data_IF_954139895170
#
_entry.id   IF_954139895170
#
_cell.length_a   1.000
_cell.length_b   1.000
_cell.length_c   1.000
_cell.angle_alpha   90.00
_cell.angle_beta   90.00
_cell.angle_gamma   90.00
#
_symmetry.space_group_name_H-M   'P 1'
#
loop_
_entity.id
_entity.type
_entity.pdbx_description
1 polymer ?
#
# COMPACT_ATOMS: atom_id res chain seq x y z
N UNK A 1 -14.28 15.26 13.83
CA UNK A 1 -13.39 14.80 14.22
C UNK A 1 -12.00 15.33 12.69
N UNK A 2 -11.00 15.92 12.88
CA UNK A 2 -10.57 16.00 11.42
C UNK A 2 -9.03 15.73 10.97
N UNK A 3 -9.13 14.90 9.77
CA UNK A 3 -7.92 14.12 9.81
C UNK A 3 -7.40 13.83 8.20
N UNK A 4 -6.43 13.51 8.63
CA UNK A 4 -5.72 13.86 6.69
C UNK A 4 -6.03 12.58 6.59
N UNK A 5 -6.25 12.77 4.77
CA UNK A 5 -6.71 11.67 3.96
C UNK A 5 -6.19 11.49 2.87
N UNK A 6 -6.92 10.49 2.21
CA UNK A 6 -5.66 10.25 0.92
C UNK A 6 -4.52 9.06 1.20
N UNK A 7 -3.92 8.54 0.20
CA UNK A 7 -2.78 7.38 0.39
C UNK A 7 -1.62 7.87 0.22
N UNK A 8 -1.70 8.84 -0.52
CA UNK A 8 -0.08 9.42 -0.64
C UNK A 8 0.07 10.41 0.60
N UNK A 9 -1.07 11.25 1.00
CA UNK A 9 -1.00 11.76 2.16
C UNK A 9 -0.68 11.30 3.39
N UNK A 10 -0.82 10.45 3.47
CA UNK A 10 -1.22 9.86 4.49
C UNK A 10 0.19 8.92 4.95
N UNK A 11 1.01 8.20 3.65
CA UNK A 11 2.33 7.88 3.57
C UNK A 11 3.65 9.09 3.70
N UNK A 12 2.96 10.55 3.42
CA UNK A 12 4.07 11.59 3.56
C UNK A 12 3.86 11.90 4.88
N UNK A 13 2.68 12.08 5.57
CA UNK A 13 2.51 12.04 7.20
C UNK A 13 3.16 11.25 8.08
N UNK A 14 3.23 9.89 7.47
CA UNK A 14 3.98 8.70 8.23
C UNK A 14 5.21 9.11 8.20
N UNK A 15 5.78 9.52 6.79
CA UNK A 15 7.27 9.20 6.68
C UNK A 15 8.16 10.98 7.64
N UNK A 16 6.65 11.79 7.10
CA UNK A 16 7.58 13.30 8.10
C UNK A 16 7.42 13.09 9.79
N UNK A 17 6.85 12.16 10.26
CA UNK A 17 7.48 12.00 11.84
C UNK A 17 8.72 11.70 11.90
N UNK A 18 9.85 11.05 11.25
CA UNK A 18 11.41 10.92 11.30
C UNK A 18 11.89 12.68 10.65
N UNK A 19 12.48 13.49 12.06
CA UNK A 19 12.94 14.74 11.79
C UNK A 19 14.03 14.98 10.56
N UNK A 20 14.89 13.46 10.57
CA UNK A 20 15.56 13.30 9.29
C UNK A 20 15.61 13.63 7.81
N UNK A 21 14.57 13.42 8.03
CA UNK A 21 13.19 13.45 5.89
C UNK A 21 12.98 14.46 5.66
N UNK A 22 12.93 15.09 4.71
CA UNK A 22 12.30 15.88 3.98
C UNK A 22 11.27 15.60 2.84
N UNK A 23 10.26 15.71 3.47
CA UNK A 23 8.81 15.21 2.15
C UNK A 23 8.51 15.99 1.49
N UNK A 24 8.22 15.52 0.43
CA UNK A 24 7.34 16.22 -0.72
C UNK A 24 6.16 15.91 -1.04
N UNK A 25 4.94 16.56 -0.60
CA UNK A 25 3.73 15.97 -1.18
C UNK A 25 3.02 16.73 -2.30
N UNK A 26 2.67 16.17 -2.98
CA UNK A 26 1.84 16.83 -4.33
C UNK A 26 0.28 16.10 -4.06
N UNK A 27 -0.74 17.04 -4.23
CA UNK A 27 -1.82 16.65 -4.42
C UNK A 27 -3.04 17.88 -4.00
N UNK A 28 -4.21 17.86 -4.17
CA UNK A 28 -5.25 18.97 -4.09
C UNK A 28 -5.12 19.16 -2.50
N UNK A 29 -4.67 20.06 -2.06
CA UNK A 29 -3.97 20.58 -0.84
C UNK A 29 -4.69 21.51 -0.44
N UNK A 30 -5.77 21.88 0.17
CA UNK A 30 -6.31 22.94 0.57
C UNK A 30 -5.92 23.53 2.04
N UNK A 31 -6.12 24.32 2.62
CA UNK A 31 -6.05 25.51 3.55
C UNK A 31 -6.32 24.25 5.03
N UNK A 32 -7.26 23.57 4.90
CA UNK A 32 -7.33 22.23 6.16
C UNK A 32 -6.33 21.27 6.14
N UNK A 33 -6.03 20.98 5.27
CA UNK A 33 -5.48 19.52 4.88
C UNK A 33 -3.73 20.40 5.05
N UNK A 34 -3.34 21.57 4.58
CA UNK A 34 -1.96 21.96 4.76
C UNK A 34 -1.63 21.77 6.63
N UNK A 35 -3.01 22.88 6.64
CA UNK A 35 -3.17 22.83 8.60
C UNK A 35 -2.81 21.50 9.33
N UNK A 36 -3.41 20.37 9.05
CA UNK A 36 -3.26 19.27 9.76
C UNK A 36 -2.07 18.21 9.05
N UNK A 37 -1.43 18.35 8.02
CA UNK A 37 -0.18 18.20 7.43
C UNK A 37 1.15 18.20 8.79
N UNK A 38 2.00 17.89 8.96
CA UNK A 38 3.17 17.64 9.32
C UNK A 38 3.78 18.80 8.79
N UNK A 39 4.62 19.81 9.73
CA UNK A 39 5.40 20.93 9.29
C UNK A 39 6.51 20.25 8.31
N UNK A 40 6.83 19.35 8.70
CA UNK A 40 8.64 18.11 7.81
C UNK A 40 7.46 18.51 6.27
N UNK A 41 6.53 18.26 5.92
CA UNK A 41 5.75 18.08 5.08
C UNK A 41 6.01 19.18 3.68
N UNK A 42 6.35 19.34 3.11
CA UNK A 42 6.68 20.25 1.93
C UNK A 42 5.63 20.55 0.55
N UNK A 43 4.38 20.90 0.83
CA UNK A 43 3.50 21.03 -0.40
C UNK A 43 4.01 22.45 -1.12
N UNK A 44 4.14 22.23 -2.15
CA UNK A 44 4.84 23.27 -3.67
C UNK A 44 3.66 24.01 -3.37
N UNK A 45 3.82 25.43 -3.70
CA UNK A 45 2.78 26.28 -3.94
C UNK A 45 1.53 25.98 -5.22
N UNK A 46 2.20 25.04 -6.57
CA UNK A 46 1.63 24.67 -7.53
C UNK A 46 0.50 23.98 -7.08
N UNK A 47 0.79 23.09 -6.16
CA UNK A 47 -0.32 22.35 -5.67
C UNK A 47 -1.11 22.48 -4.42
N UNK A 48 -0.77 23.78 -4.28
CA UNK A 48 -2.04 24.12 -3.21
C UNK A 48 -3.06 24.88 -3.82
N UNK A 49 -4.72 24.82 -3.52
CA UNK A 49 -5.78 24.96 -3.68
C UNK A 49 -6.29 25.72 -2.52
N UNK A 50 -7.14 26.42 -3.37
CA UNK A 50 -8.45 27.22 -2.15
C UNK A 50 -9.56 26.48 -0.88
N UNK A 51 -9.54 25.37 -1.70
CA UNK A 51 -10.98 24.57 -1.43
C UNK A 51 -10.19 23.37 -0.74
N UNK A 52 -10.83 22.56 0.35
CA UNK A 52 -10.09 21.05 0.28
C UNK A 52 -10.91 20.41 -0.41
N UNK A 53 -10.54 19.26 -0.49
CA UNK A 53 -11.58 17.90 -1.19
C UNK A 53 -11.35 16.84 0.23
N UNK A 54 -13.13 17.32 0.42
CA UNK A 54 -13.58 16.41 1.72
C UNK A 54 -14.42 15.41 1.83
N UNK A 55 -13.84 14.52 2.29
CA UNK A 55 -14.32 13.25 2.17
C UNK A 55 -14.97 12.71 3.70
N UNK A 56 -16.43 12.93 3.55
CA UNK A 56 -17.42 12.53 4.42
C UNK A 56 -17.84 11.29 5.20
N UNK A 57 -16.62 10.79 6.40
CA UNK A 57 -17.10 9.53 6.99
C UNK A 57 -17.86 9.42 7.94
N UNK A 58 -19.56 9.16 7.82
CA UNK A 58 -20.43 9.13 8.87
C UNK A 58 -20.52 7.58 9.45
N UNK A 59 -19.71 7.79 10.94
CA UNK A 59 -19.86 6.53 11.37
C UNK A 59 -20.82 6.38 12.17
N UNK A 60 -21.26 4.80 12.30
CA UNK A 60 -22.74 4.36 13.03
C UNK A 60 -22.17 3.16 13.99
N UNK A 61 -22.88 3.20 15.65
CA UNK A 61 -22.22 1.77 15.91
C UNK A 61 -23.24 1.00 16.18
N UNK A 62 -23.04 -0.64 16.47
CA UNK A 62 -23.77 -1.39 16.81
C UNK A 62 -24.52 -1.30 17.94
N UNK A 63 -26.04 -1.82 17.15
CA UNK A 63 -27.02 -0.77 17.88
C UNK A 63 -27.49 0.31 18.36
N UNK A 64 -26.97 1.15 17.30
CA UNK A 64 -27.28 3.43 17.59
C UNK A 64 -28.76 2.90 16.91
N UNK A 65 -29.56 4.20 17.12
CA UNK A 65 -31.05 4.25 16.83
C UNK A 65 -31.19 6.07 16.23
N UNK A 66 -31.96 5.29 15.06
CA UNK A 66 -32.02 6.91 14.82
C UNK A 66 -33.54 6.80 14.23
N UNK A 67 -34.43 7.39 15.11
CA UNK A 67 -35.90 7.30 15.03
C UNK A 67 -36.60 5.61 15.04
N UNK A 68 -36.46 4.75 13.88
CA UNK A 68 -37.31 3.69 14.24
C UNK A 68 -36.41 2.65 13.65
N UNK A 69 -34.72 3.25 12.86
CA UNK A 69 -34.27 2.55 12.43
C UNK A 69 -32.76 2.17 13.29
N UNK A 70 -32.50 0.84 13.57
CA UNK A 70 -31.39 0.61 14.72
C UNK A 70 -30.14 -0.11 13.66
N UNK A 71 -29.43 0.14 13.54
CA UNK A 71 -27.93 -0.05 13.01
C UNK A 71 -27.46 -1.76 13.43
N UNK A 72 -27.42 -2.70 13.13
CA UNK A 72 -27.47 -4.11 13.45
C UNK A 72 -26.04 -4.09 13.86
N UNK A 73 -25.07 -3.79 12.79
CA UNK A 73 -23.52 -3.77 13.29
C UNK A 73 -22.87 -2.01 13.58
N UNK A 74 -21.45 -1.78 13.69
CA UNK A 74 -20.47 -0.50 13.54
C UNK A 74 -20.37 -0.66 12.14
N UNK A 75 -20.30 0.58 11.57
CA UNK A 75 -19.75 0.61 10.45
C UNK A 75 -20.03 1.72 10.09
N UNK A 76 -19.34 2.28 9.19
CA UNK A 76 -19.28 3.78 8.38
C UNK A 76 -20.04 3.94 6.69
N UNK A 77 -20.67 5.47 6.56
CA UNK A 77 -20.91 6.06 5.38
C UNK A 77 -19.80 6.85 4.63
N UNK A 78 -19.45 6.53 3.62
CA UNK A 78 -18.25 7.39 2.93
C UNK A 78 -18.91 7.99 1.96
N UNK A 79 -18.83 9.09 1.67
CA UNK A 79 -18.75 9.93 0.33
C UNK A 79 -18.38 11.20 0.28
N UNK A 80 -17.91 11.68 -0.68
CA UNK A 80 -16.92 13.36 -1.30
C UNK A 80 -17.63 13.57 -2.52
N UNK A 81 -17.36 14.98 -2.92
CA UNK A 81 -17.30 15.34 -4.36
C UNK A 81 -16.20 15.44 -4.78
N UNK A 82 -15.75 14.42 -5.19
CA UNK A 82 -13.79 14.44 -5.11
C UNK A 82 -13.67 14.61 -6.44
N UNK A 83 -13.52 15.89 -7.35
CA UNK A 83 -13.15 15.55 -8.85
C UNK A 83 -11.45 15.29 -9.31
N UNK A 84 -10.73 16.11 -8.19
CA UNK A 84 -9.42 16.34 -8.14
C UNK A 84 -8.88 14.99 -8.11
N UNK A 85 -8.93 14.36 -6.84
CA UNK A 85 -8.46 13.16 -7.41
C UNK A 85 -8.57 12.07 -8.45
N UNK A 86 -9.98 12.26 -8.44
CA UNK A 86 -10.40 11.30 -9.74
C UNK A 86 -10.06 11.70 -11.34
N UNK A 87 -9.55 12.93 -11.27
CA UNK A 87 -8.89 12.68 -12.31
C UNK A 87 -7.09 13.07 -12.76
N UNK A 88 -6.84 12.57 -11.09
CA UNK A 88 -5.30 12.69 -10.72
C UNK A 88 -4.68 13.93 -11.22
N UNK A 89 -5.29 15.45 -11.28
CA UNK A 89 -5.15 16.59 -11.51
C UNK A 89 -3.55 16.54 -11.20
N UNK A 90 -3.20 16.65 -10.32
CA UNK A 90 -1.81 16.91 -9.53
C UNK A 90 -0.56 16.05 -9.92
N UNK A 91 -0.85 14.78 -10.93
CA UNK A 91 0.09 14.35 -11.43
C UNK A 91 1.50 14.90 -12.10
N UNK A 92 1.35 16.27 -13.11
CA UNK A 92 2.11 16.66 -13.67
C UNK A 92 2.95 17.75 -12.77
N UNK A 93 2.18 18.68 -12.14
CA UNK A 93 2.35 19.43 -10.86
C UNK A 93 3.21 18.21 -10.03
N UNK A 94 3.44 17.19 -9.59
CA UNK A 94 4.10 16.26 -8.72
C UNK A 94 5.69 16.08 -9.72
N UNK A 95 5.28 15.68 -10.83
CA UNK A 95 6.44 15.49 -11.75
C UNK A 95 7.09 15.80 -11.73
N UNK A 96 6.78 17.84 -12.44
CA UNK A 96 7.78 19.26 -12.95
C UNK A 96 8.29 19.07 -11.50
N UNK A 97 7.87 19.03 -10.55
CA UNK A 97 8.84 19.25 -9.07
C UNK A 97 9.77 18.42 -8.46
N UNK A 98 9.92 17.42 -8.78
CA UNK A 98 11.02 16.37 -8.67
C UNK A 98 12.61 16.90 -9.11
N UNK A 99 12.28 17.99 -10.14
CA UNK A 99 13.56 18.00 -10.79
C UNK A 99 14.06 19.03 -9.63
N UNK A 100 13.47 19.81 -9.04
CA UNK A 100 14.22 21.20 -8.09
C UNK A 100 14.48 20.23 -6.90
N UNK A 101 13.29 19.31 -6.27
CA UNK A 101 13.27 18.26 -5.04
C UNK A 101 14.30 17.21 -5.04
N UNK A 102 14.27 16.73 -5.68
CA UNK A 102 16.05 15.68 -6.11
C UNK A 102 15.97 14.71 -4.94
N UNK A 103 14.77 13.81 -5.53
CA UNK A 103 14.41 12.94 -4.02
C UNK A 103 15.20 11.44 -4.48
N UNK A 104 15.30 10.69 -2.85
CA UNK A 104 15.82 9.67 -3.19
C UNK A 104 15.03 8.36 -3.04
N UNK A 105 13.67 8.96 -3.38
CA UNK A 105 12.36 7.68 -3.47
C UNK A 105 11.35 8.35 -3.85
N UNK A 106 10.74 8.02 -4.77
CA UNK A 106 9.64 8.12 -4.99
C UNK A 106 8.06 7.52 -4.92
N UNK A 107 7.26 8.27 -4.12
CA UNK A 107 6.21 6.94 -3.99
C UNK A 107 4.59 7.95 -4.61
N UNK A 108 4.24 6.69 -5.23
CA UNK A 108 2.72 7.09 -6.00
C UNK A 108 1.95 6.19 -5.17
N UNK A 109 0.41 6.81 -5.37
CA UNK A 109 -0.64 6.29 -5.09
C UNK A 109 -2.14 7.31 -5.93
N UNK A 110 -3.60 6.45 -5.60
CA UNK A 110 -4.38 7.26 -6.40
C UNK A 110 -4.71 7.02 -7.73
N UNK A 111 -3.92 6.02 -8.49
CA UNK A 111 -4.32 5.24 -9.67
C UNK A 111 -5.67 4.80 -9.07
N UNK A 112 -6.28 4.17 -8.49
CA UNK A 112 -7.88 3.56 -7.98
C UNK A 112 -8.92 4.44 -7.88
N UNK A 113 -8.58 5.66 -7.64
CA UNK A 113 -9.48 7.25 -7.58
C UNK A 113 -10.17 7.64 -8.84
N UNK A 114 -9.29 6.75 -10.29
CA UNK A 114 -9.72 7.27 -11.77
C UNK A 114 -11.12 6.03 -11.82
N UNK A 115 -11.33 5.26 -11.14
CA UNK A 115 -12.33 4.03 -11.10
C UNK A 115 -13.76 5.08 -11.30
N UNK A 116 -14.01 6.31 -10.88
CA UNK A 116 -15.56 6.95 -10.93
C UNK A 116 -15.15 7.48 -12.15
N UNK A 117 -14.13 7.56 -13.27
CA UNK A 117 -14.42 8.25 -14.69
C UNK A 117 -14.68 7.17 -15.48
N UNK A 118 -15.29 7.67 -16.77
CA UNK A 118 -15.81 7.05 -18.07
C UNK A 118 -14.37 5.71 -18.33
N UNK A 119 -14.57 4.90 -19.00
CA UNK A 119 -13.59 4.06 -19.55
C UNK A 119 -12.73 4.73 -20.63
N UNK A 120 -12.93 5.79 -21.29
CA UNK A 120 -12.21 6.56 -22.31
C UNK A 120 -11.54 7.40 -21.17
N UNK A 121 -12.11 8.08 -20.64
CA UNK A 121 -10.89 9.27 -20.01
C UNK A 121 -9.64 8.75 -18.64
N UNK A 122 -10.22 7.59 -18.24
CA UNK A 122 -9.24 6.43 -17.50
C UNK A 122 -8.11 6.03 -18.37
N UNK A 123 -8.27 5.31 -19.29
CA UNK A 123 -7.36 4.99 -20.50
C UNK A 123 -6.39 6.30 -20.66
N UNK A 124 -7.04 7.31 -21.29
CA UNK A 124 -6.29 8.16 -21.70
C UNK A 124 -5.59 9.02 -20.38
N UNK A 125 -6.22 8.91 -19.38
CA UNK A 125 -5.05 9.57 -18.31
C UNK A 125 -4.66 8.44 -18.00
N UNK A 126 -4.29 7.19 -17.48
CA UNK A 126 -3.10 5.85 -17.70
C UNK A 126 -2.43 6.50 -18.53
N UNK A 127 -2.38 6.62 -19.40
CA UNK A 127 -1.69 6.81 -20.71
C UNK A 127 -0.75 7.63 -20.69
N UNK A 128 -1.39 9.39 -19.76
CA UNK A 128 -0.85 10.49 -19.35
C UNK A 128 0.10 10.27 -17.87
N UNK A 129 -0.31 9.27 -17.16
CA UNK A 129 0.47 9.22 -15.81
C UNK A 129 1.85 8.21 -16.29
N UNK A 130 1.52 7.06 -17.18
CA UNK A 130 2.40 6.58 -17.61
C UNK A 130 3.73 7.28 -17.85
N UNK A 131 3.54 8.05 -19.17
CA UNK A 131 4.06 8.62 -20.01
C UNK A 131 4.90 9.88 -18.71
N UNK A 132 4.19 10.36 -17.77
CA UNK A 132 4.64 11.22 -16.84
C UNK A 132 5.71 10.38 -15.63
N UNK A 133 5.24 8.95 -15.71
CA UNK A 133 6.02 7.72 -14.69
C UNK A 133 7.38 7.91 -14.96
N UNK A 134 7.61 7.80 -16.42
CA UNK A 134 8.76 7.83 -17.62
C UNK A 134 9.52 8.15 -17.92
N UNK A 135 9.35 9.75 -17.36
CA UNK A 135 9.84 11.28 -17.54
C UNK A 135 10.75 10.98 -15.78
N UNK A 136 10.46 10.25 -14.90
CA UNK A 136 11.29 9.95 -13.47
C UNK A 136 12.95 9.38 -14.07
N UNK A 137 13.56 10.28 -13.24
CA UNK A 137 15.14 9.51 -13.44
C UNK A 137 14.85 8.31 -13.28
N UNK A 138 16.00 7.13 -13.78
CA UNK A 138 15.59 5.76 -13.94
C UNK A 138 16.58 5.40 -12.44
N UNK A 139 17.70 5.82 -11.55
CA UNK A 139 18.01 5.62 -10.61
C UNK A 139 16.96 6.02 -9.41
N UNK A 140 16.52 6.87 -9.48
CA UNK A 140 14.92 7.18 -8.36
C UNK A 140 14.06 5.69 -8.46
N UNK A 141 14.47 5.00 -7.11
CA UNK A 141 13.04 3.99 -7.07
C UNK A 141 11.79 4.35 -6.58
N UNK A 142 10.79 3.77 -7.29
CA UNK A 142 9.72 4.76 -7.49
C UNK A 142 8.29 3.08 -6.95
N UNK A 143 7.90 3.57 -5.77
CA UNK A 143 6.69 2.62 -5.35
C UNK A 143 5.42 2.94 -5.41
N UNK A 144 4.84 2.42 -6.10
CA UNK A 144 3.23 2.50 -5.94
C UNK A 144 2.85 1.88 -5.02
N UNK A 145 1.60 2.46 -4.34
CA UNK A 145 0.81 1.93 -2.94
C UNK A 145 -0.73 1.59 -4.25
N UNK A 146 -1.03 0.77 -4.23
CA UNK A 146 -2.45 0.03 -4.56
C UNK A 146 -3.14 0.30 -3.87
N UNK A 147 -4.30 0.53 -3.85
CA UNK A 147 -5.75 0.50 -2.78
C UNK A 147 -6.70 -0.01 -3.31
N UNK A 148 -7.89 0.45 -3.14
CA UNK A 148 -9.58 -0.59 -3.05
C UNK A 148 -9.80 -0.32 -5.03
N UNK A 149 -9.59 -1.40 -5.77
CA UNK A 149 -10.57 -1.63 -6.67
C UNK A 149 -11.13 -2.60 -7.32
N UNK A 150 -12.11 -2.35 -8.31
CA UNK A 150 -13.15 -3.05 -9.10
C UNK A 150 -13.32 -3.52 -9.98
N UNK A 151 -12.50 -3.03 -10.92
CA UNK A 151 -12.38 -2.81 -12.51
C UNK A 151 -11.16 -3.76 -12.43
N UNK A 152 -11.68 -4.87 -13.43
CA UNK A 152 -10.69 -5.98 -13.53
C UNK A 152 -10.15 -5.36 -15.01
N UNK A 153 -10.81 -4.92 -16.05
CA UNK A 153 -10.23 -4.15 -17.02
C UNK A 153 -9.06 -2.80 -16.59
N UNK A 154 -9.27 -2.36 -16.02
CA UNK A 154 -8.50 -1.03 -15.47
C UNK A 154 -7.17 -1.91 -14.34
N UNK A 155 -7.75 -3.08 -13.70
CA UNK A 155 -6.27 -3.41 -13.00
C UNK A 155 -5.48 -4.09 -13.95
N UNK A 156 -5.95 -5.04 -14.75
CA UNK A 156 -5.15 -5.58 -16.08
C UNK A 156 -4.30 -4.62 -16.50
N UNK A 157 -4.61 -3.26 -17.29
CA UNK A 157 -4.10 -2.27 -17.83
C UNK A 157 -2.90 -1.96 -16.76
N UNK A 158 -3.24 -1.69 -15.39
CA UNK A 158 -2.17 -1.10 -14.69
C UNK A 158 -1.05 -2.27 -14.77
N UNK A 159 -0.89 -3.44 -14.41
CA UNK A 159 -0.34 -4.68 -14.52
C UNK A 159 0.53 -4.91 -15.76
N UNK A 160 -0.42 -4.69 -17.29
CA UNK A 160 0.13 -5.11 -18.30
C UNK A 160 0.67 -3.99 -19.20
N UNK A 161 2.02 -3.77 -19.05
CA UNK A 161 3.26 -3.29 -19.90
C UNK A 161 3.01 -1.27 -19.52
N UNK A 162 2.11 -1.08 -18.76
CA UNK A 162 1.70 0.25 -18.38
C UNK A 162 2.57 0.77 -16.96
N UNK A 163 1.92 0.55 -15.97
CA UNK A 163 2.74 1.02 -14.41
C UNK A 163 3.70 -0.22 -14.21
N UNK A 164 3.33 -1.59 -14.00
CA UNK A 164 4.39 -2.07 -13.29
C UNK A 164 5.73 -2.03 -13.57
N UNK A 165 5.78 -2.03 -15.08
CA UNK A 165 7.54 -2.51 -15.03
C UNK A 165 8.23 -0.94 -14.86
N UNK A 166 7.20 -0.01 -14.83
CA UNK A 166 7.83 1.20 -14.66
C UNK A 166 8.29 1.32 -13.17
N UNK A 167 8.38 0.82 -12.26
CA UNK A 167 7.91 0.93 -10.70
C UNK A 167 9.13 -0.11 -10.07
N UNK A 168 9.63 0.06 -8.78
CA UNK A 168 10.62 -0.56 -8.37
C UNK A 168 9.60 -1.32 -7.38
N UNK A 169 8.75 -0.93 -6.39
CA UNK A 169 8.25 -1.46 -5.23
C UNK A 169 6.82 -1.26 -5.29
N UNK A 170 5.84 -2.46 -4.97
CA UNK A 170 4.38 -2.36 -4.85
C UNK A 170 4.08 -2.07 -3.23
N UNK A 171 3.21 -1.67 -2.72
CA UNK A 171 2.14 -2.29 -1.64
C UNK A 171 0.66 -2.40 -2.08
N UNK A 172 -0.11 -3.34 -1.10
CA UNK A 172 -1.17 -3.79 -1.44
C UNK A 172 -1.66 -4.61 -0.11
N UNK A 173 -3.19 -5.10 -0.18
CA UNK A 173 -3.61 -5.47 0.80
C UNK A 173 -4.08 -7.14 0.19
N UNK A 174 -4.51 -7.84 0.64
CA UNK A 174 -5.80 -8.69 0.46
C UNK A 174 -6.27 -8.75 -0.92
N UNK A 175 -7.36 -7.97 -0.49
CA UNK A 175 -8.40 -7.53 -1.42
C UNK A 175 -7.83 -7.44 -2.88
N UNK A 176 -6.65 -6.68 -3.04
CA UNK A 176 -5.78 -5.86 -4.07
C UNK A 176 -4.82 -7.19 -4.55
N UNK A 177 -4.84 -8.04 -3.86
CA UNK A 177 -3.87 -9.67 -4.27
C UNK A 177 -4.88 -10.10 -4.76
N UNK A 178 -6.02 -10.67 -4.39
CA UNK A 178 -6.76 -11.77 -4.91
C UNK A 178 -7.56 -10.93 -6.26
N UNK A 179 -7.70 -9.89 -6.24
CA UNK A 179 -8.13 -8.73 -7.85
C UNK A 179 -7.20 -9.38 -8.77
N UNK A 180 -5.88 -8.71 -8.21
CA UNK A 180 -4.61 -9.28 -9.47
C UNK A 180 -4.55 -10.31 -10.12
N UNK A 181 -4.75 -11.43 -9.10
CA UNK A 181 -4.77 -12.92 -9.77
C UNK A 181 -5.95 -12.89 -10.57
N UNK A 182 -7.22 -12.34 -10.16
CA UNK A 182 -8.55 -12.94 -11.05
C UNK A 182 -8.49 -11.82 -12.29
N UNK A 183 -7.85 -11.02 -12.28
CA UNK A 183 -7.75 -9.91 -13.32
C UNK A 183 -6.91 -10.17 -14.43
N UNK A 184 -5.63 -11.06 -14.26
CA UNK A 184 -4.79 -11.72 -14.81
C UNK A 184 -4.92 -13.37 -15.10
N UNK A 185 -5.74 -13.71 -14.77
CA UNK A 185 -5.81 -15.31 -14.30
C UNK A 185 -4.66 -15.92 -14.00
N UNK A 186 -4.42 -15.50 -12.79
CA UNK A 186 -2.62 -15.85 -12.04
C UNK A 186 -2.95 -17.17 -11.10
N UNK A 187 -2.14 -17.46 -10.42
CA UNK A 187 -2.74 -18.51 -9.35
C UNK A 187 -3.43 -18.66 -8.19
N UNK A 188 -4.42 -19.39 -8.43
CA UNK A 188 -5.62 -19.48 -7.51
C UNK A 188 -6.86 -18.22 -8.12
N UNK A 189 -6.79 -17.84 -9.43
CA UNK A 189 -7.77 -16.66 -9.27
C UNK A 189 -9.09 -17.21 -9.34
N UNK A 190 -9.31 -18.91 -8.99
CA UNK A 190 -10.99 -19.19 -9.05
C UNK A 190 -11.75 -19.12 -7.53
N UNK A 191 -10.55 -18.48 -6.54
CA UNK A 191 -11.00 -18.13 -5.71
C UNK A 191 -11.86 -16.62 -5.18
N UNK A 192 -12.84 -17.15 -4.74
CA UNK A 192 -13.73 -16.02 -5.08
C UNK A 192 -14.16 -15.14 -3.81
N UNK A 193 -13.59 -15.22 -2.64
CA UNK A 193 -12.90 -14.58 -1.82
C UNK A 193 -12.11 -15.21 -0.66
N UNK A 194 -11.04 -14.09 0.32
CA UNK A 194 -11.34 -15.11 1.24
C UNK A 194 -11.75 -15.55 2.53
N UNK A 195 -11.19 -16.22 3.08
CA UNK A 195 -12.60 -16.97 4.16
C UNK A 195 -11.79 -16.87 4.93
N UNK A 196 -12.00 -15.95 6.15
CA UNK A 196 -10.90 -15.45 7.42
C UNK A 196 -9.40 -14.91 6.64
N UNK A 197 -8.66 -15.27 7.48
CA UNK A 197 -6.83 -15.10 7.55
C UNK A 197 -6.76 -15.76 6.21
N UNK A 198 -6.47 -15.02 5.05
CA UNK A 198 -5.66 -15.25 3.58
C UNK A 198 -4.83 -16.29 4.18
N UNK A 199 -4.56 -17.45 3.16
CA UNK A 199 -3.42 -18.66 3.56
C UNK A 199 -2.18 -17.81 3.05
N UNK A 200 -1.23 -18.54 4.02
CA UNK A 200 -0.01 -17.75 3.62
C UNK A 200 0.90 -18.14 2.18
N UNK A 201 0.20 -19.86 2.37
CA UNK A 201 0.79 -19.90 1.23
C UNK A 201 0.27 -19.82 -0.46
N UNK A 202 -0.86 -19.24 -0.16
CA UNK A 202 -1.82 -18.80 -1.10
C UNK A 202 -1.34 -17.62 -1.84
N UNK A 203 -0.77 -16.95 -0.61
CA UNK A 203 -0.86 -15.41 -0.82
C UNK A 203 0.79 -15.26 -1.45
N UNK A 204 1.40 -16.27 -1.01
CA UNK A 204 3.22 -16.43 -1.41
C UNK A 204 2.91 -17.04 -2.96
N UNK A 205 2.17 -17.53 -3.03
CA UNK A 205 2.19 -18.41 -4.56
C UNK A 205 1.72 -17.20 -5.77
N UNK A 206 0.39 -16.30 -5.40
CA UNK A 206 0.35 -15.05 -6.07
C UNK A 206 1.64 -14.36 -6.49
N UNK A 207 2.16 -13.60 -4.77
CA UNK A 207 3.03 -12.66 -5.11
C UNK A 207 4.37 -13.16 -5.51
N UNK A 208 4.86 -14.47 -5.60
CA UNK A 208 5.83 -15.13 -6.74
C UNK A 208 5.34 -14.78 -7.87
N UNK A 209 3.87 -15.17 -8.53
CA UNK A 209 3.63 -14.98 -9.69
C UNK A 209 3.83 -13.88 -10.32
N UNK A 210 3.27 -12.64 -9.45
CA UNK A 210 3.67 -11.53 -10.08
C UNK A 210 4.85 -10.89 -10.24
N UNK A 211 6.10 -11.29 -9.64
CA UNK A 211 7.73 -10.99 -9.63
C UNK A 211 7.88 -11.84 -10.87
N UNK A 212 7.27 -13.35 -11.05
CA UNK A 212 8.30 -14.27 -12.16
C UNK A 212 7.19 -13.44 -13.60
N UNK A 213 6.32 -12.95 -13.34
CA UNK A 213 5.52 -12.41 -14.93
C UNK A 213 5.61 -11.38 -15.14
N UNK A 214 5.81 -10.36 -14.00
CA UNK A 214 5.94 -8.70 -14.28
C UNK A 214 6.97 -8.19 -13.86
N UNK A 215 7.60 -8.81 -12.87
CA UNK A 215 9.30 -7.98 -11.80
C UNK A 215 9.81 -8.42 -13.02
N UNK A 216 11.10 -7.73 -12.90
CA UNK A 216 12.86 -7.52 -13.48
C UNK A 216 12.88 -8.89 -13.43
N UNK A 217 13.53 -9.52 -14.85
CA UNK A 217 14.22 -10.37 -15.05
C UNK A 217 15.32 -10.37 -16.10
N UNK A 218 16.13 -11.25 -16.90
CA UNK A 218 17.33 -10.95 -17.83
C UNK A 218 16.49 -10.40 -19.42
N UNK A 219 15.32 -11.09 -19.20
CA UNK A 219 14.94 -10.83 -20.87
C UNK A 219 12.94 -9.87 -20.87
N UNK A 220 13.07 -9.21 -19.46
CA UNK A 220 11.81 -8.44 -19.43
C UNK A 220 12.46 -7.17 -18.53
N UNK A 221 11.80 -5.89 -20.06
CA UNK A 221 12.18 -4.49 -19.24
C UNK A 221 11.46 -4.02 -18.33
N UNK A 222 11.43 -4.42 -17.21
CA UNK A 222 10.57 -4.46 -15.85
C UNK A 222 11.71 -3.56 -14.98
N UNK A 223 11.33 -3.17 -13.77
CA UNK A 223 11.63 -2.55 -12.86
C UNK A 223 11.18 -3.21 -11.65
N UNK A 224 10.15 -3.55 -11.21
CA UNK A 224 9.66 -4.27 -10.45
C UNK A 224 10.64 -5.24 -9.65
N UNK A 225 11.08 -4.98 -8.30
CA UNK A 225 11.82 -5.64 -7.66
C UNK A 225 11.54 -6.32 -6.24
N UNK A 226 10.49 -5.55 -5.46
CA UNK A 226 9.59 -5.26 -4.40
C UNK A 226 8.40 -5.33 -4.47
N UNK A 227 7.66 -5.69 -3.17
CA UNK A 227 6.40 -6.12 -3.15
C UNK A 227 6.38 -6.46 -1.03
N UNK A 228 5.70 -5.43 -1.27
CA UNK A 228 5.32 -5.16 0.51
C UNK A 228 3.38 -5.65 0.48
N UNK A 229 3.26 -6.56 1.10
CA UNK A 229 1.80 -7.50 1.12
C UNK A 229 1.26 -7.28 2.61
N UNK A 230 0.26 -6.69 3.23
CA UNK A 230 -0.09 -6.55 4.14
C UNK A 230 -1.04 -7.06 4.23
N UNK A 231 -1.75 -7.90 5.47
CA UNK A 231 -2.80 -7.96 5.62
C UNK A 231 -2.91 -7.77 6.86
N UNK A 232 -4.33 -8.11 7.67
CA UNK A 232 -4.55 -7.29 9.27
C UNK A 232 -4.12 -8.93 10.23
N UNK A 233 -3.49 -10.24 9.65
CA UNK A 233 -2.74 -11.28 10.37
C UNK A 233 -1.49 -10.99 10.71
N UNK A 234 -0.85 -10.99 9.01
CA UNK A 234 0.49 -10.82 9.00
C UNK A 234 0.65 -10.20 7.67
N UNK A 235 2.23 -9.70 7.58
CA UNK A 235 2.41 -8.91 6.59
C UNK A 235 3.93 -9.90 5.77
N UNK A 236 4.03 -10.04 4.60
CA UNK A 236 5.09 -10.60 3.68
C UNK A 236 5.99 -9.45 2.95
N UNK A 237 7.19 -9.09 3.07
CA UNK A 237 7.65 -8.13 2.27
C UNK A 237 8.53 -9.62 1.48
N UNK A 238 8.22 -9.22 -0.07
CA UNK A 238 9.19 -10.39 -1.12
C UNK A 238 9.87 -9.63 -2.25
N UNK A 239 10.91 -10.18 -2.20
CA UNK A 239 11.64 -9.51 -3.35
C UNK A 239 13.01 -10.23 -4.13
N UNK A 240 12.60 -9.83 -5.01
CA UNK A 240 13.89 -10.21 -6.13
C UNK A 240 15.58 -10.07 -5.61
N UNK A 241 16.10 -10.85 -5.69
CA UNK A 241 17.27 -10.96 -4.62
C UNK A 241 18.43 -10.17 -5.69
N UNK A 242 19.36 -9.57 -4.40
CA UNK A 242 20.19 -8.41 -4.67
C UNK A 242 19.65 -7.54 -5.26
N UNK A 243 18.80 -6.42 -4.82
CA UNK A 243 18.15 -5.41 -5.32
C UNK A 243 17.98 -4.75 -3.70
N UNK A 244 17.63 -5.41 -2.75
CA UNK A 244 17.11 -4.42 -1.68
C UNK A 244 17.44 -5.13 -0.22
N UNK A 245 18.20 -4.24 0.59
CA UNK A 245 19.03 -4.82 1.95
C UNK A 245 17.98 -4.25 3.19
N UNK A 246 18.13 -5.07 4.35
CA UNK A 246 17.26 -4.43 5.46
C UNK A 246 15.55 -5.02 5.39
N UNK A 247 15.38 -5.98 4.54
CA UNK A 247 14.06 -6.40 4.49
C UNK A 247 13.42 -7.05 5.73
N UNK A 248 14.01 -8.09 6.04
CA UNK A 248 13.78 -8.60 7.53
C UNK A 248 13.44 -7.21 9.10
N UNK A 249 14.27 -6.62 8.95
CA UNK A 249 13.97 -5.22 10.07
C UNK A 249 12.73 -4.54 9.03
N UNK A 250 12.66 -4.38 8.00
CA UNK A 250 11.64 -3.46 7.30
C UNK A 250 10.33 -4.24 7.31
N UNK A 251 9.95 -5.10 7.11
CA UNK A 251 8.75 -6.24 7.20
C UNK A 251 8.05 -5.76 8.95
N UNK A 252 9.04 -6.52 9.83
CA UNK A 252 8.70 -5.96 11.13
C UNK A 252 8.45 -4.66 11.68
N UNK A 253 9.05 -3.28 11.07
CA UNK A 253 8.63 -2.46 11.46
C UNK A 253 6.94 -2.28 10.72
N UNK A 254 6.67 -2.55 9.91
CA UNK A 254 5.62 -2.37 9.04
C UNK A 254 4.31 -2.77 9.85
N UNK A 255 5.08 -3.89 10.42
CA UNK A 255 3.89 -5.03 11.40
C UNK A 255 3.71 -4.11 13.07
N UNK A 256 4.89 -3.81 12.86
CA UNK A 256 4.90 -3.50 14.47
C UNK A 256 4.12 -1.47 14.42
N UNK A 257 4.31 -0.92 13.52
CA UNK A 257 3.47 0.51 12.97
C UNK A 257 1.68 -0.05 12.54
N UNK A 258 1.34 -1.33 12.21
CA UNK A 258 -0.35 -1.86 12.72
C UNK A 258 -0.70 -2.19 14.00
N UNK A 259 0.40 -2.31 14.79
CA UNK A 259 -0.42 -2.42 16.27
C UNK A 259 0.05 -1.39 16.75
N UNK A 260 0.80 -0.46 16.62
CA UNK A 260 0.94 1.06 17.24
C UNK A 260 -0.12 2.02 17.12
N UNK A 261 -0.26 1.64 15.84
CA UNK A 261 -1.01 3.02 15.09
C UNK A 261 -2.50 2.99 15.38
N UNK A 262 -3.05 1.13 15.07
CA UNK A 262 -4.41 1.14 15.44
C UNK A 262 -4.62 1.02 16.84
N UNK A 263 -3.52 0.69 18.21
CA UNK A 263 -4.30 1.09 19.01
C UNK A 263 -3.46 2.56 19.41
N UNK A 264 -3.16 3.82 18.86
CA UNK A 264 -3.41 5.16 19.25
C UNK A 264 -1.86 5.23 20.32
N UNK A 265 -0.85 4.56 20.29
CA UNK A 265 -0.04 4.00 21.29
C UNK A 265 1.68 4.18 20.96
N UNK A 266 2.48 5.52 21.73
CA UNK A 266 3.89 4.99 20.95
C UNK A 266 4.51 3.90 20.53
N UNK A 267 4.77 2.63 21.79
CA UNK A 267 5.12 1.59 21.83
C UNK A 267 3.74 0.31 21.76
N UNK A 268 4.00 -0.79 21.30
CA UNK A 268 3.56 -1.81 21.66
C UNK A 268 2.67 -2.26 23.05
N UNK A 269 1.31 -1.38 23.30
CA UNK A 269 1.03 -2.40 24.63
C UNK A 269 0.77 -3.68 24.45
N UNK A 270 1.25 -4.46 24.90
CA UNK A 270 0.90 -6.05 25.16
C UNK A 270 -0.34 -6.59 25.84
N UNK A 271 -0.79 -5.48 26.21
CA UNK A 271 -2.63 -6.14 26.67
C UNK A 271 -3.57 -5.74 25.97
N UNK A 272 -3.46 -4.75 25.04
CA UNK A 272 -4.25 -4.29 24.35
C UNK A 272 -3.99 -5.10 22.64
N UNK A 273 -2.65 -5.90 22.52
CA UNK A 273 -2.64 -6.60 21.24
C UNK A 273 -3.42 -8.05 21.36
N UNK A 274 -3.01 -8.41 20.31
CA UNK A 274 -3.12 -10.44 20.80
C UNK A 274 -2.85 -10.68 18.92
N UNK A 275 -2.00 -12.08 19.18
CA UNK A 275 -1.83 -12.59 17.75
C UNK A 275 -2.70 -13.04 17.00
N UNK A 276 -2.71 -12.78 15.70
CA UNK A 276 -3.93 -13.36 15.20
C UNK A 276 -3.80 -14.51 14.16
N UNK A 277 -2.42 -14.70 13.45
CA UNK A 277 -1.89 -15.10 12.11
C UNK A 277 -1.79 -16.34 12.93
N UNK A 278 -1.62 -17.73 11.75
CA UNK A 278 -1.32 -19.22 11.94
C UNK A 278 -0.47 -19.23 12.58
N UNK A 279 -0.49 -20.23 13.76
CA UNK A 279 0.55 -20.72 14.57
C UNK A 279 1.56 -21.47 13.88
N UNK A 280 1.23 -22.51 12.79
CA UNK A 280 1.73 -23.57 11.38
C UNK A 280 0.94 -22.84 10.50
N UNK A 281 1.67 -22.98 9.10
CA UNK A 281 1.39 -22.81 7.81
C UNK A 281 2.59 -23.31 6.95
N UNK A 282 2.38 -23.53 5.16
CA UNK A 282 2.94 -23.57 4.32
C UNK A 282 3.17 -22.39 3.65
N UNK A 283 5.16 -22.58 3.40
CA UNK A 283 5.29 -21.42 1.97
C UNK A 283 4.77 -21.36 0.38
N UNK A 284 4.15 -22.56 0.47
CA UNK A 284 2.87 -22.59 -1.35
C UNK A 284 2.36 -23.60 -0.93
N UNK A 285 0.80 -23.74 -2.06
CA UNK A 285 0.49 -24.68 -2.50
C UNK A 285 0.85 -25.35 -3.73
N UNK A 286 1.54 -24.78 -4.51
CA UNK A 286 1.70 -25.00 -5.93
C UNK A 286 3.21 -25.93 -5.88
N UNK A 287 4.27 -25.82 -5.30
CA UNK A 287 5.25 -25.42 -5.06
C UNK A 287 6.26 -26.20 -4.23
N UNK A 288 7.19 -26.87 -3.89
CA UNK A 288 8.30 -27.21 -2.62
C UNK A 288 7.58 -27.06 -1.55
N UNK A 289 6.39 -26.70 -1.05
CA UNK A 289 5.98 -26.66 0.58
C UNK A 289 6.79 -26.91 1.67
N UNK A 290 7.18 -25.85 2.30
CA UNK A 290 7.97 -25.90 3.44
C UNK A 290 6.91 -25.44 4.44
N UNK A 291 7.24 -26.50 5.70
CA UNK A 291 5.84 -26.21 6.84
C UNK A 291 6.74 -25.31 7.76
N UNK A 292 6.26 -24.56 8.44
CA UNK A 292 6.86 -23.29 8.88
C UNK A 292 6.32 -22.96 10.15
N UNK A 293 6.22 -23.25 11.84
CA UNK A 293 5.85 -23.40 12.70
C UNK A 293 6.36 -21.62 13.50
N UNK A 294 5.69 -21.03 14.15
CA UNK A 294 6.00 -19.35 14.61
C UNK A 294 6.58 -19.46 15.76
N UNK A 295 7.89 -19.38 16.11
CA UNK A 295 8.26 -18.69 17.11
C UNK A 295 8.22 -17.36 17.64
N UNK A 296 7.34 -17.12 18.66
CA UNK A 296 7.14 -15.59 19.14
C UNK A 296 8.85 -15.03 19.71
N UNK A 297 9.86 -15.87 19.71
CA UNK A 297 11.30 -15.40 19.96
C UNK A 297 11.88 -15.28 18.77
N UNK A 298 11.08 -15.49 17.34
CA UNK A 298 12.31 -15.02 15.80
C UNK A 298 11.02 -15.33 15.38
N UNK A 299 10.38 -13.50 15.46
CA UNK A 299 9.13 -14.06 14.72
C UNK A 299 8.81 -13.47 13.09
N UNK A 300 10.20 -13.09 12.56
CA UNK A 300 10.25 -12.55 11.10
C UNK A 300 10.97 -14.10 10.74
N UNK A 301 10.24 -14.75 9.62
CA UNK A 301 10.55 -15.91 9.10
C UNK A 301 10.89 -15.69 7.73
N UNK A 302 12.13 -16.01 7.59
CA UNK A 302 12.47 -16.06 5.73
C UNK A 302 12.57 -17.21 5.05
N UNK A 303 12.27 -17.43 3.98
CA UNK A 303 12.22 -17.85 3.33
C UNK A 303 12.80 -18.02 1.39
N UNK A 304 13.27 -18.95 0.37
CA UNK A 304 13.14 -18.36 -0.81
C UNK A 304 13.11 -19.15 -1.75
N UNK A 305 12.55 -19.00 -2.97
CA UNK A 305 12.09 -19.50 -4.11
C UNK A 305 12.84 -18.70 -5.68
N UNK A 306 14.03 -19.49 -6.35
CA UNK A 306 14.19 -19.39 -7.79
C UNK A 306 14.52 -17.79 -7.35
N UNK A 307 15.49 -17.24 -6.31
CA UNK A 307 15.82 -15.73 -6.69
C UNK A 307 15.20 -14.87 -6.13
N UNK A 308 13.61 -15.66 -5.29
CA UNK A 308 12.84 -14.41 -4.86
C UNK A 308 12.98 -14.96 -3.15
N UNK A 309 13.19 -13.93 -2.49
CA UNK A 309 13.59 -13.96 -0.94
C UNK A 309 11.83 -13.45 -0.47
N UNK A 310 11.54 -13.95 0.72
CA UNK A 310 10.38 -13.74 1.43
C UNK A 310 10.60 -13.82 2.94
N UNK A 311 10.25 -12.68 3.26
CA UNK A 311 10.23 -11.85 4.96
C UNK A 311 8.48 -12.22 5.58
N UNK A 312 8.42 -12.65 5.95
CA UNK A 312 6.75 -13.12 6.78
C UNK A 312 7.41 -12.36 8.23
N UNK A 313 6.23 -11.40 8.76
CA UNK A 313 5.92 -11.22 10.36
C UNK A 313 4.60 -11.34 10.53
N UNK A 314 4.26 -11.91 11.39
CA UNK A 314 2.91 -11.72 11.88
C UNK A 314 2.68 -10.31 12.77
N UNK A 315 1.61 -10.07 12.90
CA UNK A 315 0.84 -8.40 13.24
C UNK A 315 0.48 -8.78 14.50
N UNK A 316 1.01 -7.92 15.72
CA UNK A 316 0.11 -7.95 16.93
C UNK A 316 -0.84 -6.56 16.99
N UNK A 317 -2.20 -7.39 16.59
CA UNK A 317 -3.22 -7.09 16.13
C UNK A 317 -4.17 -5.98 17.33
N UNK A 318 -4.59 -5.26 17.60
CA UNK A 318 -5.16 -4.24 18.72
C UNK A 318 -6.48 -4.73 18.15
N UNK A 319 -6.83 -5.03 19.81
CA UNK A 319 -8.05 -5.16 20.63
C UNK A 319 -9.22 -4.60 19.93
N UNK A 320 -9.03 -3.24 20.47
CA UNK A 320 -9.92 -2.32 20.14
C UNK A 320 -9.00 -0.76 19.53
N UNK A 321 -9.46 -0.82 18.41
CA UNK A 321 -8.79 -0.09 17.21
C UNK A 321 -9.55 0.84 17.46
N UNK A 322 -8.74 2.14 17.50
CA UNK A 322 -8.94 3.78 17.99
C UNK A 322 -9.01 4.09 16.33
N UNK A 323 -8.10 3.77 15.64
CA UNK A 323 -8.33 3.85 13.73
C UNK A 323 -7.69 2.91 13.24
N UNK A 324 -8.25 2.34 11.90
CA UNK A 324 -7.66 2.09 11.25
C UNK A 324 -7.55 2.61 9.64
N UNK A 325 -8.29 3.42 9.42
CA UNK A 325 -8.20 4.04 8.22
C UNK A 325 -7.04 4.42 8.02
N UNK A 326 -6.02 4.43 7.13
CA UNK A 326 -4.66 4.80 6.59
C UNK A 326 -4.17 3.98 7.16
N UNK A 327 -4.14 2.95 7.29
CA UNK A 327 -2.83 1.65 8.18
C UNK A 327 -2.21 1.37 6.99
N UNK A 328 -2.89 0.71 6.24
CA UNK A 328 -1.79 0.18 5.09
C UNK A 328 -1.16 1.05 4.32
N UNK A 329 -1.09 2.27 4.38
CA UNK A 329 -0.22 3.63 4.06
C UNK A 329 1.08 3.72 4.98
N UNK A 330 0.58 3.73 6.18
CA UNK A 330 1.81 3.85 7.47
C UNK A 330 2.53 2.16 7.06
N UNK A 331 1.85 1.91 7.12
CA UNK A 331 2.39 0.37 7.03
C UNK A 331 3.74 0.14 6.09
N UNK A 332 2.89 0.56 4.59
CA UNK A 332 3.66 0.76 3.68
C UNK A 332 5.03 1.91 3.82
N UNK A 333 4.37 2.60 4.20
CA UNK A 333 5.52 4.19 4.34
C UNK A 333 7.01 3.31 5.43
N UNK A 334 6.66 2.68 6.54
CA UNK A 334 7.30 2.34 7.33
C UNK A 334 8.30 1.04 6.93
N UNK A 335 7.85 0.38 6.23
CA UNK A 335 8.32 -0.72 5.04
C UNK A 335 9.63 0.08 4.10
N UNK A 336 9.03 0.67 3.81
CA UNK A 336 10.36 1.95 2.97
C UNK A 336 10.98 2.63 3.74
N UNK A 337 10.78 3.13 4.31
CA UNK A 337 11.63 3.98 5.18
C UNK A 337 12.74 3.15 5.73
N UNK A 338 12.55 1.51 6.38
CA UNK A 338 13.41 0.94 6.71
C UNK A 338 14.29 0.06 5.99
N UNK A 339 13.70 0.15 4.73
CA UNK A 339 14.31 -0.50 3.33
C UNK A 339 15.35 0.01 2.54
N UNK A 340 16.78 -0.66 2.31
CA UNK A 340 17.68 -0.22 1.30
C UNK A 340 17.52 -0.41 -0.03
N UNK A 341 17.92 0.36 -0.70
CA UNK A 341 18.04 0.33 -2.28
C UNK A 341 19.51 -0.43 -2.61
N UNK A 342 19.98 -1.16 -3.25
CA UNK A 342 21.16 -1.48 -3.71
C UNK A 342 21.17 -0.27 -5.10
N UNK A 343 22.54 -0.30 -5.08
CA UNK A 343 22.88 1.03 -6.47
C UNK A 343 22.88 -0.40 -7.35
N UNK A 344 22.10 -0.10 -8.86
CA UNK A 344 22.18 -0.96 -10.01
C UNK A 344 23.54 -1.02 -10.71
#
# INVERSE_FOLDING_TARGET
QLYVGGNAALIGQKLATNPDLKILLCGPVGPKLHELLDDNVVVPPESMQERDEFHLILEYQAGEEWGRVRAPAANRFIFSHDLSNGALNMLEVFVSSLDEFQPDLVVLSGLHMMEGQSKEMRQRRLMEAVASISDIPTDIPIHLELASMTDQDFMSNIMHQQVFPLVNSIGLNEQELLFLTQSASGPHAALASWSGIPDVGVVSDILFWILKEHGKTAERASDLTRIHFHTLAYHILVTVDGHWGNQAAAVAAGARAAGTQACATDTIDTSKVFLKAPLEFVTSHTEAPSKISLNPDEPVVHWHREGISFHFTPVLVCKDPVRTVGLGDAISAEGLLYSEVYPQ
#
